data_IF_162133968758
#
_entry.id   IF_162133968758
#
_cell.length_a   1.000
_cell.length_b   1.000
_cell.length_c   1.000
_cell.angle_alpha   90.00
_cell.angle_beta   90.00
_cell.angle_gamma   90.00
#
_symmetry.space_group_name_H-M   'P 1'
#
loop_
_entity.id
_entity.type
_entity.pdbx_description
1 polymer ?
#
# COMPACT_ATOMS: atom_id res chain seq x y z
N UNK A 1 13.93 14.72 6.65
CA UNK A 1 13.36 13.62 5.69
C UNK A 1 12.98 13.58 4.38
N UNK A 2 14.09 12.93 3.55
CA UNK A 2 13.88 13.10 2.06
C UNK A 2 12.67 11.97 1.75
N UNK A 3 11.81 12.06 0.69
CA UNK A 3 10.19 11.37 0.69
C UNK A 3 10.33 11.48 -1.06
N UNK A 4 9.66 10.28 -1.49
CA UNK A 4 9.09 9.92 -2.84
C UNK A 4 8.00 9.47 -2.66
N UNK A 5 6.90 9.91 -4.04
CA UNK A 5 5.84 9.23 -4.17
C UNK A 5 5.84 8.55 -5.30
N UNK A 6 6.19 7.14 -5.64
CA UNK A 6 6.02 6.59 -7.01
C UNK A 6 4.44 6.40 -7.34
N UNK A 7 4.26 6.67 -8.67
CA UNK A 7 2.87 6.08 -9.58
C UNK A 7 1.88 7.40 -8.50
N UNK A 8 2.63 8.60 -8.43
CA UNK A 8 1.96 9.78 -7.62
C UNK A 8 0.59 10.13 -8.17
N UNK A 9 0.55 9.74 -9.56
CA UNK A 9 -0.71 10.74 -10.53
C UNK A 9 -0.77 11.86 -10.19
N UNK A 10 -2.21 12.34 -10.33
CA UNK A 10 -2.61 13.97 -9.68
C UNK A 10 -2.35 14.43 -8.18
N UNK A 11 -2.18 13.22 -6.96
CA UNK A 11 -3.16 13.55 -6.17
C UNK A 11 -1.48 13.33 -4.91
N UNK A 12 -0.11 13.72 -5.84
CA UNK A 12 0.81 13.48 -5.06
C UNK A 12 0.85 14.11 -3.91
N UNK A 13 1.96 13.30 -2.95
CA UNK A 13 1.91 13.40 -1.09
C UNK A 13 2.99 14.81 -0.89
N UNK A 14 2.07 15.44 -0.43
CA UNK A 14 2.53 16.97 -0.27
C UNK A 14 4.08 16.97 0.62
N UNK A 15 4.87 17.87 -0.12
CA UNK A 15 6.28 17.81 0.21
C UNK A 15 7.45 16.38 -0.15
N UNK A 16 6.96 15.72 -0.87
CA UNK A 16 7.38 14.43 -1.99
C UNK A 16 7.43 15.14 -2.64
N UNK A 17 8.78 14.23 -3.23
CA UNK A 17 9.10 14.02 -5.06
C UNK A 17 8.09 13.15 -5.97
N UNK A 18 7.64 13.34 -6.75
CA UNK A 18 6.28 12.78 -7.63
C UNK A 18 7.20 12.22 -8.32
N UNK A 19 7.34 10.70 -8.68
CA UNK A 19 7.78 10.31 -10.04
C UNK A 19 6.07 9.25 -10.28
N UNK A 20 5.98 9.81 -11.94
CA UNK A 20 5.11 8.74 -12.79
C UNK A 20 5.22 8.79 -14.06
N UNK A 21 5.07 7.85 -14.87
CA UNK A 21 4.75 7.94 -16.39
C UNK A 21 4.18 8.94 -16.82
N UNK A 22 3.02 9.70 -16.60
CA UNK A 22 2.16 10.82 -16.74
C UNK A 22 2.92 11.84 -16.46
N UNK A 23 3.21 12.56 -18.10
CA UNK A 23 3.50 14.43 -17.85
C UNK A 23 2.53 14.91 -16.93
N UNK A 24 2.40 15.37 -15.70
CA UNK A 24 1.00 16.06 -15.23
C UNK A 24 1.91 17.04 -14.17
N UNK A 25 1.01 18.37 -13.90
CA UNK A 25 1.75 19.19 -12.74
C UNK A 25 2.37 18.81 -11.86
N UNK A 26 1.91 17.66 -11.21
CA UNK A 26 2.12 16.97 -9.91
C UNK A 26 3.11 15.99 -10.21
N UNK A 27 3.70 16.25 -11.56
CA UNK A 27 5.31 15.07 -11.44
C UNK A 27 6.24 15.66 -11.77
N UNK A 28 7.31 15.32 -10.97
CA UNK A 28 8.74 15.66 -10.79
C UNK A 28 9.49 15.17 -11.67
N UNK A 29 9.35 13.69 -11.99
CA UNK A 29 10.35 13.14 -12.36
C UNK A 29 9.09 12.20 -13.35
N UNK A 30 9.39 12.48 -14.54
CA UNK A 30 8.60 11.70 -15.62
C UNK A 30 9.33 10.45 -16.21
N UNK A 31 9.06 8.93 -15.36
CA UNK A 31 9.91 7.95 -15.93
C UNK A 31 8.52 6.94 -15.24
N UNK A 32 8.26 5.66 -15.93
CA UNK A 32 7.97 4.62 -16.06
C UNK A 32 8.32 3.19 -14.89
N UNK A 33 7.83 3.05 -14.21
CA UNK A 33 8.12 2.01 -12.68
C UNK A 33 8.90 0.92 -13.70
N UNK A 34 8.41 0.83 -14.30
CA UNK A 34 8.71 -0.84 -15.18
C UNK A 34 10.13 -0.35 -16.50
N UNK A 35 10.69 0.52 -16.11
CA UNK A 35 12.04 1.18 -16.62
C UNK A 35 13.01 1.41 -15.88
N UNK A 36 13.67 0.10 -15.47
CA UNK A 36 15.01 -0.13 -14.85
C UNK A 36 16.96 0.28 -15.28
N UNK A 37 17.47 0.73 -14.46
CA UNK A 37 17.03 1.47 -13.11
C UNK A 37 16.51 3.08 -13.00
N UNK A 38 15.68 3.54 -11.86
CA UNK A 38 15.26 4.85 -11.75
C UNK A 38 16.37 5.95 -12.28
N UNK A 39 16.21 7.17 -12.25
CA UNK A 39 17.12 7.84 -12.53
C UNK A 39 17.04 8.89 -11.28
N UNK A 40 17.37 7.94 -10.01
CA UNK A 40 17.74 8.18 -8.75
C UNK A 40 18.72 7.26 -7.93
N UNK A 41 19.78 8.14 -7.52
CA UNK A 41 20.95 7.74 -6.64
C UNK A 41 20.19 6.75 -5.66
N UNK A 42 21.42 5.49 -5.46
CA UNK A 42 21.02 4.60 -4.22
C UNK A 42 21.05 5.27 -3.02
N UNK A 43 20.37 5.01 -2.15
CA UNK A 43 20.05 5.31 -0.66
C UNK A 43 19.89 6.89 -0.77
N UNK A 44 18.88 7.46 -1.49
CA UNK A 44 18.51 8.55 -1.20
C UNK A 44 17.13 9.01 -0.78
N UNK A 45 16.40 8.58 -0.27
CA UNK A 45 15.40 8.61 0.28
C UNK A 45 14.94 7.76 1.67
N UNK A 46 14.75 8.68 2.51
CA UNK A 46 14.32 8.25 3.55
C UNK A 46 12.78 7.48 3.88
N UNK A 47 11.79 7.72 3.00
CA UNK A 47 10.06 7.43 2.57
C UNK A 47 9.88 7.34 1.12
N UNK A 48 9.15 6.00 1.04
CA UNK A 48 8.77 5.83 -0.30
C UNK A 48 7.57 5.40 -0.29
N UNK A 49 6.51 6.03 -0.66
CA UNK A 49 4.86 6.18 -1.06
C UNK A 49 4.86 5.26 -2.49
N UNK A 50 3.95 4.36 -1.90
CA UNK A 50 3.33 3.56 -3.67
C UNK A 50 1.90 3.55 -2.84
N UNK A 51 1.15 4.36 -3.09
CA UNK A 51 -0.12 4.73 -3.53
C UNK A 51 -0.87 3.88 -4.20
N UNK A 52 -2.24 3.28 -4.31
CA UNK A 52 -3.05 2.95 -5.61
C UNK A 52 -1.99 2.56 -6.90
N UNK A 53 -1.02 1.92 -6.80
CA UNK A 53 -0.05 1.80 -7.65
C UNK A 53 0.24 0.25 -8.31
N UNK A 54 0.79 -0.68 -6.71
CA UNK A 54 1.26 -1.89 -7.40
C UNK A 54 0.29 -2.56 -7.75
N UNK A 55 -1.09 -2.55 -7.47
CA UNK A 55 -2.39 -3.20 -7.81
C UNK A 55 -2.62 -3.39 -9.37
N UNK A 56 -1.68 -2.62 -10.15
CA UNK A 56 -1.91 -2.32 -11.94
C UNK A 56 -0.73 -3.66 -12.21
N UNK A 57 0.27 -3.87 -11.39
CA UNK A 57 0.78 -4.88 -11.94
C UNK A 57 1.21 -5.86 -11.50
N UNK A 58 1.46 -7.10 -12.62
CA UNK A 58 1.78 -8.39 -12.17
C UNK A 58 3.03 -8.42 -10.95
N UNK A 59 2.61 -9.72 -10.44
CA UNK A 59 3.80 -10.35 -9.25
C UNK A 59 5.05 -9.95 -9.46
N UNK A 60 5.39 -10.57 -10.72
CA UNK A 60 6.81 -10.54 -10.94
C UNK A 60 7.43 -9.02 -11.04
N UNK A 61 6.66 -7.93 -11.75
CA UNK A 61 6.76 -6.60 -12.24
C UNK A 61 7.37 -6.03 -10.26
N UNK A 62 6.01 -6.09 -9.36
CA UNK A 62 5.96 -5.78 -8.62
C UNK A 62 7.41 -6.47 -7.23
N UNK A 63 7.63 -7.29 -7.85
CA UNK A 63 9.03 -7.86 -7.50
C UNK A 63 10.24 -6.80 -7.70
N UNK A 64 10.14 -6.71 -8.89
CA UNK A 64 11.35 -5.48 -9.68
C UNK A 64 11.21 -4.09 -8.91
N UNK A 65 9.42 -3.60 -9.20
CA UNK A 65 10.07 -2.06 -8.50
C UNK A 65 10.37 -2.10 -6.88
N UNK A 66 9.84 -3.33 -6.33
CA UNK A 66 10.44 -3.77 -4.68
C UNK A 66 11.90 -3.60 -4.44
N UNK A 67 12.41 -4.44 -5.68
CA UNK A 67 14.36 -4.25 -5.32
C UNK A 67 14.60 -2.89 -5.70
N UNK A 68 14.00 -2.66 -6.79
CA UNK A 68 14.55 -0.78 -6.84
C UNK A 68 14.07 -0.15 -5.61
N UNK A 69 12.95 0.34 -5.37
CA UNK A 69 12.69 0.76 -3.84
C UNK A 69 13.67 0.57 -2.99
N UNK A 70 14.25 -0.58 -2.87
CA UNK A 70 15.53 -1.09 -1.78
C UNK A 70 16.59 -0.07 -1.94
N UNK A 71 16.69 -0.62 -3.51
CA UNK A 71 17.66 0.16 -3.97
C UNK A 71 17.98 1.83 -3.41
N UNK A 72 16.81 2.48 -3.54
CA UNK A 72 17.03 3.68 -3.61
C UNK A 72 16.38 4.11 -2.02
N UNK A 73 16.02 3.59 -1.12
CA UNK A 73 16.11 3.59 -0.03
C UNK A 73 17.56 3.58 0.57
N UNK A 74 17.51 4.59 1.94
CA UNK A 74 18.14 4.65 2.42
C UNK A 74 18.27 3.57 3.72
N UNK A 75 19.28 3.06 4.30
CA UNK A 75 19.62 2.23 5.03
C UNK A 75 18.74 2.39 6.72
N UNK A 76 17.93 1.71 6.93
CA UNK A 76 16.15 1.69 7.87
C UNK A 76 15.25 2.87 7.06
N UNK A 77 15.20 3.28 5.88
CA UNK A 77 14.69 3.71 5.23
C UNK A 77 12.76 3.03 5.34
N UNK A 78 11.83 3.24 4.83
CA UNK A 78 10.76 2.51 4.98
C UNK A 78 9.84 3.11 3.84
N UNK A 79 9.42 1.91 3.16
CA UNK A 79 7.98 2.16 1.85
C UNK A 79 6.71 1.94 2.89
N UNK A 80 5.98 2.82 2.06
CA UNK A 80 4.60 2.72 2.47
C UNK A 80 3.67 1.99 1.25
N UNK A 81 2.94 0.74 1.62
CA UNK A 81 2.06 0.54 0.35
C UNK A 81 0.80 0.86 0.69
N UNK A 82 -0.12 1.60 0.03
CA UNK A 82 -1.47 1.80 -0.21
C UNK A 82 -2.22 0.72 -0.92
N UNK A 83 -3.14 0.34 -0.65
CA UNK A 83 -3.76 -0.94 -1.57
C UNK A 83 -5.27 -1.10 -1.43
N UNK A 84 -6.52 -1.05 -2.03
CA UNK A 84 -7.58 -1.73 -2.33
C UNK A 84 -7.34 -3.09 -1.64
N UNK A 85 -8.59 -3.02 -0.25
CA UNK A 85 -8.62 -4.90 0.16
C UNK A 85 -9.70 -5.64 -0.62
N UNK A 86 -9.12 -6.96 -1.30
CA UNK A 86 -9.83 -7.78 -1.87
C UNK A 86 -11.48 -7.69 -1.24
N UNK A 87 -12.07 -7.60 -0.92
CA UNK A 87 -13.27 -7.19 -0.18
C UNK A 87 -13.87 -6.21 -0.28
N UNK A 88 -13.05 -5.27 -0.88
CA UNK A 88 -13.95 -3.76 -0.63
C UNK A 88 -14.29 -3.65 -2.42
N UNK A 89 -15.21 -2.88 -2.96
CA UNK A 89 -15.38 -2.70 -4.11
C UNK A 89 -14.50 -2.00 -4.82
N UNK A 90 -13.37 -1.49 -4.17
CA UNK A 90 -12.61 -0.35 -4.72
C UNK A 90 -11.33 -1.34 -5.47
N UNK A 91 -11.37 -2.58 -5.10
CA UNK A 91 -10.67 -4.00 -6.10
C UNK A 91 -10.96 -4.33 -6.85
N UNK A 92 -12.16 -3.88 -7.74
CA UNK A 92 -13.20 -4.47 -8.84
C UNK A 92 -13.30 -3.08 -9.62
N UNK A 93 -13.32 -1.61 -9.11
CA UNK A 93 -14.54 -1.00 -9.91
C UNK A 93 -13.14 -0.34 -10.95
N UNK A 94 -11.99 -0.61 -10.86
CA UNK A 94 -11.06 -0.22 -12.10
C UNK A 94 -10.56 -1.70 -12.42
N UNK A 95 -10.91 -1.55 -13.82
CA UNK A 95 -10.53 -2.45 -14.70
C UNK A 95 -9.32 -2.78 -14.61
N UNK A 96 -8.03 -2.20 -14.38
CA UNK A 96 -6.74 -2.16 -14.60
C UNK A 96 -6.30 -2.68 -13.63
N UNK A 97 -6.88 -3.14 -12.78
CA UNK A 97 -6.04 -4.04 -11.31
C UNK A 97 -5.96 -5.29 -11.86
N UNK A 98 -4.52 -5.64 -11.62
CA UNK A 98 -4.18 -6.86 -11.89
C UNK A 98 -3.56 -7.88 -10.64
N UNK A 99 -3.84 -7.15 -9.50
CA UNK A 99 -3.26 -8.19 -8.05
C UNK A 99 -4.27 -7.55 -7.32
N UNK A 100 -4.91 -8.81 -6.05
CA UNK A 100 -6.08 -8.28 -5.14
C UNK A 100 -4.90 -8.83 -4.01
N UNK A 101 -5.28 -8.01 -3.10
CA UNK A 101 -4.54 -7.92 -1.36
C UNK A 101 -5.66 -8.26 -0.44
N UNK A 102 -4.73 -9.26 0.63
CA UNK A 102 -5.96 -9.19 1.77
C UNK A 102 -4.53 -8.63 3.08
N UNK A 103 -4.73 -8.52 4.23
CA UNK A 103 -4.01 -7.86 5.35
C UNK A 103 -2.55 -9.16 5.22
N UNK A 104 -3.08 -10.24 5.31
CA UNK A 104 -2.04 -11.04 4.81
C UNK A 104 -0.96 -10.82 3.99
N UNK A 105 -1.21 -10.36 2.96
CA UNK A 105 -0.26 -10.33 1.25
C UNK A 105 0.72 -9.94 1.64
N UNK A 106 1.03 -8.18 2.76
CA UNK A 106 2.70 -7.99 2.77
C UNK A 106 3.33 -8.82 3.94
N UNK A 107 2.81 -9.99 4.16
CA UNK A 107 3.88 -10.85 4.37
C UNK A 107 4.42 -11.93 3.66
N UNK A 108 3.87 -11.66 2.17
CA UNK A 108 4.80 -12.29 1.36
C UNK A 108 6.46 -11.89 0.98
N UNK A 109 6.46 -10.27 1.52
CA UNK A 109 7.72 -9.95 1.56
C UNK A 109 8.63 -9.97 2.53
N UNK A 110 7.97 -10.00 3.71
CA UNK A 110 8.74 -9.89 4.86
C UNK A 110 9.71 -11.40 5.36
N UNK A 111 11.51 -11.11 5.23
CA UNK A 111 12.15 -11.80 5.78
C UNK A 111 11.81 -12.94 6.50
N UNK A 112 10.95 -12.75 7.73
CA UNK A 112 10.40 -13.42 8.44
C UNK A 112 9.63 -14.37 8.60
N UNK A 113 8.52 -14.03 7.28
CA UNK A 113 7.73 -15.12 6.67
C UNK A 113 8.33 -16.64 6.01
N UNK A 114 8.04 -17.66 6.55
CA UNK A 114 8.14 -19.30 5.58
C UNK A 114 8.31 -19.00 4.44
N UNK A 115 7.13 -18.07 3.60
CA UNK A 115 6.53 -18.32 2.64
C UNK A 115 7.61 -17.21 1.32
N UNK A 116 8.65 -16.31 2.22
CA UNK A 116 9.66 -15.66 1.32
C UNK A 116 10.43 -16.32 0.32
N UNK A 117 10.36 -17.88 0.31
CA UNK A 117 11.37 -18.55 -0.63
C UNK A 117 10.59 -18.70 -2.02
N UNK A 118 9.51 -18.58 -2.22
CA UNK A 118 9.00 -18.43 -3.50
C UNK A 118 8.98 -16.82 -4.06
N UNK A 119 9.69 -15.87 -3.53
CA UNK A 119 9.85 -14.92 -3.77
C UNK A 119 11.75 -14.57 -4.56
N UNK A 120 11.97 -13.88 -5.50
CA UNK A 120 13.42 -14.20 -6.55
C UNK A 120 13.71 -12.68 -5.92
N UNK A 121 12.89 -12.18 -4.59
CA UNK A 121 13.47 -10.72 -4.29
C UNK A 121 14.66 -11.03 -3.54
N UNK A 122 15.96 -10.15 -4.07
CA UNK A 122 17.22 -10.11 -3.08
C UNK A 122 16.56 -9.20 -1.88
N UNK A 123 15.72 -8.23 -2.38
CA UNK A 123 15.52 -7.03 -1.21
C UNK A 123 15.08 -7.85 -0.07
N UNK A 124 15.56 -7.35 1.31
CA UNK A 124 15.29 -7.84 2.93
C UNK A 124 14.23 -7.27 3.29
N UNK A 125 13.45 -7.31 3.09
CA UNK A 125 12.15 -6.38 4.16
C UNK A 125 11.91 -6.88 5.21
N UNK A 126 11.31 -5.99 6.08
CA UNK A 126 11.00 -6.36 7.58
C UNK A 126 9.39 -6.02 7.85
N UNK A 127 8.83 -6.20 7.70
CA UNK A 127 6.71 -5.90 7.76
C UNK A 127 7.07 -5.28 9.32
N UNK A 128 7.02 -4.03 9.56
CA UNK A 128 6.73 -3.29 10.82
C UNK A 128 5.63 -3.25 11.52
N UNK A 129 4.33 -3.03 9.87
CA UNK A 129 3.06 -2.38 10.68
C UNK A 129 2.26 -2.76 9.03
N UNK A 130 0.92 -2.98 9.85
CA UNK A 130 -0.48 -3.77 8.90
C UNK A 130 -1.34 -2.71 9.49
N UNK A 131 -1.90 -1.86 8.47
CA UNK A 131 -2.98 -0.56 8.83
C UNK A 131 -4.22 -0.96 7.75
N UNK A 132 -5.60 -0.19 8.32
CA UNK A 132 -6.51 -0.51 7.57
C UNK A 132 -7.19 0.86 7.73
N UNK A 133 -7.33 1.02 6.73
CA UNK A 133 -8.47 2.80 6.34
C UNK A 133 -10.03 2.09 5.98
N UNK A 134 -10.69 2.70 6.25
CA UNK A 134 -12.48 2.13 5.58
C UNK A 134 -13.21 3.09 5.65
N UNK A 135 -13.36 3.82 4.15
CA UNK A 135 -14.12 4.70 3.87
C UNK A 135 -15.65 4.02 3.55
N UNK A 136 -16.91 4.94 4.32
CA UNK A 136 -18.11 4.26 4.29
C UNK A 136 -19.00 5.28 3.25
N UNK A 137 -19.80 5.34 2.96
CA UNK A 137 -20.96 5.90 1.61
C UNK A 137 -21.02 6.84 2.11
N UNK A 138 -20.90 7.37 0.80
CA UNK A 138 -21.36 9.06 1.02
C UNK A 138 -23.08 9.02 0.96
N UNK A 139 -23.84 8.77 2.25
CA UNK A 139 -24.83 9.30 1.77
C UNK A 139 -24.77 10.31 2.06
N UNK A 140 -25.80 10.91 1.34
CA UNK A 140 -26.53 12.47 1.61
C UNK A 140 -27.22 12.65 3.08
N UNK A 141 -26.52 12.73 3.36
CA UNK A 141 -26.52 13.57 5.12
C UNK A 141 -26.05 13.85 6.55
N UNK A 142 -26.18 14.97 6.43
CA UNK A 142 -24.62 15.42 7.58
C UNK A 142 -24.92 14.37 9.26
N UNK A 143 -26.13 13.95 9.40
CA UNK A 143 -25.88 13.34 10.48
C UNK A 143 -25.78 11.66 10.58
N UNK A 144 -25.53 11.18 9.64
CA UNK A 144 -25.06 9.73 9.10
C UNK A 144 -23.68 10.08 9.37
N UNK A 145 -23.14 10.64 8.46
CA UNK A 145 -21.43 11.54 8.32
C UNK A 145 -21.14 10.76 9.60
N UNK A 146 -21.42 11.79 10.80
CA UNK A 146 -21.03 11.35 12.07
C UNK A 146 -20.92 9.96 12.58
N UNK A 147 -21.92 9.57 12.52
CA UNK A 147 -22.02 8.00 13.04
C UNK A 147 -21.08 7.01 12.21
N UNK A 148 -21.11 7.05 10.59
CA UNK A 148 -20.03 6.37 9.92
C UNK A 148 -18.77 7.29 9.86
N UNK A 149 -18.52 8.21 11.05
CA UNK A 149 -16.96 8.27 11.04
C UNK A 149 -16.56 7.28 12.50
N UNK A 150 -17.44 7.33 13.67
CA UNK A 150 -17.27 6.86 14.55
C UNK A 150 -17.29 5.00 14.28
N UNK A 151 -18.69 4.49 13.36
CA UNK A 151 -18.76 3.39 13.31
C UNK A 151 -16.98 3.07 12.69
N UNK A 152 -16.50 3.45 11.94
CA UNK A 152 -14.90 3.23 10.71
C UNK A 152 -14.23 3.14 11.67
N UNK A 153 -14.23 3.88 12.71
CA UNK A 153 -13.18 4.31 14.01
C UNK A 153 -13.27 2.89 15.09
N UNK A 154 -14.27 2.64 14.91
CA UNK A 154 -14.48 1.44 16.02
C UNK A 154 -14.17 -0.17 15.08
N UNK A 155 -14.45 0.08 13.94
CA UNK A 155 -13.88 -0.92 12.93
C UNK A 155 -12.60 -1.04 12.63
N UNK A 156 -11.47 0.14 12.83
CA UNK A 156 -10.38 0.36 12.40
C UNK A 156 -9.35 -0.43 13.45
N UNK A 157 -10.39 -0.06 15.07
CA UNK A 157 -9.54 -0.12 15.81
C UNK A 157 -10.07 -1.90 16.28
N UNK A 158 -11.28 -2.47 16.13
CA UNK A 158 -10.93 -3.84 16.09
C UNK A 158 -10.04 -4.46 15.09
N UNK A 159 -10.48 -4.11 14.05
CA UNK A 159 -9.06 -4.59 13.30
C UNK A 159 -8.08 -4.64 13.01
N UNK A 160 -7.15 -3.39 13.83
CA UNK A 160 -5.87 -2.96 14.35
C UNK A 160 -5.51 -3.85 15.50
N UNK A 161 -6.72 -4.04 16.14
CA UNK A 161 -6.47 -4.85 17.30
C UNK A 161 -6.34 -6.93 17.02
N UNK A 162 -6.68 -6.91 15.76
CA UNK A 162 -7.06 -8.74 15.64
C UNK A 162 -5.33 -8.36 15.16
N UNK A 163 -4.80 -7.34 14.18
CA UNK A 163 -3.52 -7.09 13.79
C UNK A 163 -2.54 -7.93 14.60
N UNK A 164 -2.57 -6.79 15.49
CA UNK A 164 -1.73 -6.31 16.55
C UNK A 164 -1.28 -7.65 17.36
N UNK A 165 -2.36 -8.57 17.30
CA UNK A 165 -2.09 -9.50 18.59
C UNK A 165 -1.74 -11.18 17.83
N UNK A 166 -1.18 -10.85 17.01
CA UNK A 166 -0.51 -11.39 15.95
C UNK A 166 -1.22 -12.84 15.52
N UNK A 167 -2.26 -13.03 16.27
CA UNK A 167 -2.84 -14.70 16.24
C UNK A 167 -3.75 -14.73 14.80
N UNK A 168 -4.57 -13.45 14.38
CA UNK A 168 -5.33 -14.56 13.51
C UNK A 168 -5.84 -12.88 12.68
N UNK A 169 -4.41 -13.01 11.34
CA UNK A 169 -4.84 -11.38 10.47
C UNK A 169 -6.51 -12.34 9.58
N UNK A 170 -6.67 -13.59 9.56
CA UNK A 170 -7.79 -14.28 9.07
C UNK A 170 -9.21 -13.63 9.98
N UNK A 171 -9.14 -13.30 10.89
CA UNK A 171 -10.33 -12.23 11.38
C UNK A 171 -10.66 -11.08 10.34
N UNK A 172 -9.59 -10.39 10.53
CA UNK A 172 -9.70 -9.09 9.83
C UNK A 172 -9.91 -8.98 8.74
N UNK A 173 -9.59 -9.96 7.89
CA UNK A 173 -10.01 -10.23 6.85
C UNK A 173 -11.75 -10.53 6.81
N UNK A 174 -12.16 -11.56 7.41
CA UNK A 174 -13.45 -12.01 8.22
C UNK A 174 -14.22 -10.71 8.19
N UNK A 175 -13.69 -9.93 9.08
CA UNK A 175 -14.58 -8.77 9.73
C UNK A 175 -14.64 -7.76 8.03
N UNK A 176 -13.38 -7.74 7.11
CA UNK A 176 -14.23 -7.14 6.05
C UNK A 176 -15.04 -7.52 4.94
N UNK A 177 -14.89 -8.60 4.88
CA UNK A 177 -15.66 -9.59 4.40
C UNK A 177 -16.84 -9.50 4.83
N UNK A 178 -17.71 -9.68 6.23
CA UNK A 178 -18.77 -9.46 6.51
C UNK A 178 -19.32 -8.36 6.30
N UNK A 179 -18.82 -7.45 6.74
CA UNK A 179 -19.59 -5.69 6.40
C UNK A 179 -19.31 -5.43 5.10
N UNK A 180 -18.60 -5.94 4.00
CA UNK A 180 -18.95 -5.22 2.72
C UNK A 180 -18.85 -4.37 2.52
N UNK A 181 -17.79 -3.72 3.11
CA UNK A 181 -16.93 -2.17 3.16
C UNK A 181 -16.86 -1.76 1.25
N UNK A 182 -17.14 -0.74 1.02
CA UNK A 182 -17.07 -0.22 -0.10
C UNK A 182 -15.73 0.38 -0.47
N UNK A 183 -15.43 0.87 0.36
CA UNK A 183 -13.90 1.15 0.27
C UNK A 183 -12.70 1.26 1.71
N UNK A 184 -12.38 -0.16 1.36
CA UNK A 184 -11.35 -0.77 2.60
C UNK A 184 -9.94 -0.67 1.77
N UNK A 185 -9.12 0.00 2.40
CA UNK A 185 -7.61 -0.05 2.18
C UNK A 185 -6.52 -0.74 3.12
N UNK A 186 -5.77 -1.25 2.22
CA UNK A 186 -4.86 -1.89 3.16
C UNK A 186 -2.85 -0.90 3.52
N UNK A 187 -2.74 -0.67 4.37
CA UNK A 187 -1.32 0.28 4.52
C UNK A 187 -0.72 -0.73 4.88
N UNK A 188 0.57 -0.89 4.49
CA UNK A 188 2.00 -1.96 4.97
C UNK A 188 2.76 -0.86 5.25
N UNK A 189 3.20 -0.91 5.82
CA UNK A 189 4.97 -0.25 6.44
C UNK A 189 6.42 -1.15 6.19
N UNK A 190 7.03 -1.42 5.02
CA UNK A 190 8.42 -2.60 5.46
C UNK A 190 9.55 -1.35 5.43
N UNK A 191 10.46 -2.32 6.08
CA UNK A 191 11.70 -1.46 6.22
C UNK A 191 12.77 -2.21 6.11
N UNK A 192 13.79 -1.43 5.05
CA UNK A 192 14.87 -1.93 4.76
C UNK A 192 16.19 -2.47 5.93
#
# INVERSE_FOLDING_TARGET
>A
MKVIDLGCGKNKVDGSVGLDRANLDSVDIVHDLLSFPYPIEPESYDLIYLRHTIEHFSIENIDLILQECYRILKKNGKIQINVPHVFSLAAYTDLTHKSFYTFNSGKFWDKKNSMSYYNNISAIWTLKRVECSINWFDWKGRILRCFDIVLSKIMEYRIRNALNNNSKPSLADRIVKKYSFQMAEIKWTLQK
#
